data_IF_345732858677
#
_entry.id   IF_345732858677
#
_cell.length_a   1.000
_cell.length_b   1.000
_cell.length_c   1.000
_cell.angle_alpha   90.00
_cell.angle_beta   90.00
_cell.angle_gamma   90.00
#
_symmetry.space_group_name_H-M   'P 1'
#
loop_
_entity.id
_entity.type
_entity.pdbx_description
1 polymer ?
#
# COMPACT_ATOMS: atom_id res chain seq x y z
N UNK A 1 -0.83 -40.07 -6.44
CA UNK A 1 -1.36 -39.12 -7.55
C UNK A 1 -0.84 -39.62 -8.93
N UNK A 2 -1.05 -39.88 -9.84
CA UNK A 2 -0.35 -40.25 -11.26
C UNK A 2 0.50 -38.71 -11.71
N UNK A 3 1.69 -39.02 -12.02
CA UNK A 3 2.21 -37.70 -12.39
C UNK A 3 2.13 -37.85 -14.02
N UNK A 4 1.50 -36.96 -14.43
CA UNK A 4 1.14 -36.28 -15.62
C UNK A 4 2.57 -36.23 -16.58
N UNK A 5 2.37 -37.66 -17.99
CA UNK A 5 3.74 -37.60 -18.50
C UNK A 5 3.75 -36.94 -19.89
N UNK A 6 2.05 -36.30 -20.10
CA UNK A 6 2.09 -35.54 -21.49
C UNK A 6 2.64 -34.49 -22.16
N UNK A 7 3.25 -33.60 -21.26
CA UNK A 7 3.53 -32.59 -21.53
C UNK A 7 4.89 -32.50 -22.90
N UNK A 8 5.13 -33.18 -24.26
CA UNK A 8 5.86 -32.72 -25.41
C UNK A 8 5.42 -31.99 -26.11
N UNK A 9 5.09 -30.31 -25.94
CA UNK A 9 4.96 -29.22 -26.17
C UNK A 9 6.49 -28.95 -26.41
N UNK A 10 6.81 -28.29 -27.64
CA UNK A 10 7.83 -27.59 -27.92
C UNK A 10 7.73 -26.26 -27.90
N UNK A 11 8.89 -25.72 -26.72
CA UNK A 11 8.61 -24.54 -26.52
C UNK A 11 9.12 -23.90 -27.13
N UNK A 12 8.58 -22.80 -28.21
CA UNK A 12 8.98 -21.81 -29.32
C UNK A 12 10.24 -22.05 -29.69
N UNK A 13 11.00 -23.12 -30.65
CA UNK A 13 11.50 -23.22 -31.82
C UNK A 13 11.25 -24.84 -32.36
N UNK A 14 11.59 -24.95 -33.51
CA UNK A 14 11.46 -25.78 -34.40
C UNK A 14 12.79 -26.54 -34.31
N UNK A 15 13.03 -27.46 -33.40
CA UNK A 15 14.08 -28.01 -33.33
C UNK A 15 14.18 -29.30 -33.74
N UNK A 16 15.04 -29.80 -34.55
CA UNK A 16 15.10 -30.96 -35.06
C UNK A 16 15.95 -32.26 -34.51
N UNK A 17 15.74 -32.01 -33.13
CA UNK A 17 16.27 -32.64 -32.06
C UNK A 17 15.35 -34.04 -31.93
N UNK A 18 15.01 -34.93 -32.07
CA UNK A 18 14.27 -36.41 -32.05
C UNK A 18 14.11 -36.78 -30.13
N UNK A 19 14.87 -35.71 -29.41
CA UNK A 19 15.06 -36.25 -27.78
C UNK A 19 13.61 -35.76 -27.17
N UNK A 20 12.97 -36.61 -26.79
CA UNK A 20 12.00 -36.39 -25.95
C UNK A 20 12.25 -36.42 -24.04
N UNK A 21 12.29 -34.91 -23.97
CA UNK A 21 12.89 -34.41 -22.47
C UNK A 21 11.69 -34.60 -21.77
N UNK A 22 11.92 -35.49 -20.71
CA UNK A 22 10.43 -35.66 -19.66
C UNK A 22 10.47 -34.51 -18.92
N UNK A 23 9.88 -33.67 -18.46
CA UNK A 23 10.22 -32.49 -17.69
C UNK A 23 9.53 -33.16 -16.11
N UNK A 24 10.53 -33.54 -15.48
CA UNK A 24 10.29 -33.95 -13.97
C UNK A 24 10.39 -32.46 -13.04
N UNK A 25 8.79 -32.05 -12.83
CA UNK A 25 8.64 -31.27 -12.02
C UNK A 25 9.24 -31.76 -10.42
N UNK A 26 10.46 -31.64 -9.52
CA UNK A 26 10.86 -31.44 -8.07
C UNK A 26 9.49 -30.79 -7.60
N UNK A 27 9.01 -31.54 -6.61
CA UNK A 27 8.24 -31.31 -5.58
C UNK A 27 8.68 -31.04 -4.10
N UNK A 28 9.89 -31.47 -3.97
CA UNK A 28 10.02 -31.46 -2.87
C UNK A 28 11.15 -29.75 -2.60
N UNK A 29 10.77 -29.08 -1.46
CA UNK A 29 11.54 -28.01 -0.94
C UNK A 29 12.95 -28.78 -0.16
N UNK A 30 14.01 -27.91 -1.06
CA UNK A 30 15.18 -28.34 -0.58
C UNK A 30 15.63 -27.42 0.63
N UNK A 31 15.54 -28.09 2.05
CA UNK A 31 15.85 -27.76 3.23
C UNK A 31 17.36 -28.06 3.76
N UNK A 32 17.98 -28.95 2.69
CA UNK A 32 19.29 -29.68 2.57
C UNK A 32 20.31 -28.32 2.52
N UNK A 33 21.02 -28.37 3.60
CA UNK A 33 22.29 -27.11 3.45
C UNK A 33 23.18 -28.08 2.98
N UNK A 34 22.90 -27.72 1.29
CA UNK A 34 24.22 -28.23 0.68
C UNK A 34 25.66 -27.32 0.74
N UNK A 35 26.36 -27.17 1.80
CA UNK A 35 27.61 -26.57 2.29
C UNK A 35 28.41 -27.36 1.63
N UNK A 36 28.91 -27.89 0.66
CA UNK A 36 30.32 -27.98 -0.24
C UNK A 36 30.11 -26.73 -1.48
N UNK A 37 30.56 -25.55 -0.06
CA UNK A 37 31.17 -24.22 -1.00
C UNK A 37 32.16 -24.72 -1.68
N UNK A 38 32.20 -24.39 -3.10
CA UNK A 38 33.84 -24.24 -3.59
C UNK A 38 34.08 -22.99 -3.15
N UNK A 39 35.40 -22.79 -3.27
CA UNK A 39 35.98 -21.55 -2.90
C UNK A 39 35.47 -20.11 -3.90
N UNK A 40 34.69 -20.83 -4.98
CA UNK A 40 33.97 -19.98 -6.14
C UNK A 40 33.07 -19.64 -5.27
N UNK A 41 31.73 -20.33 -4.77
CA UNK A 41 30.72 -19.89 -4.40
C UNK A 41 30.76 -18.89 -3.18
N UNK A 42 32.09 -19.23 -2.37
CA UNK A 42 32.34 -18.20 -1.35
C UNK A 42 32.63 -16.92 -2.03
N UNK A 43 33.62 -16.35 -2.82
CA UNK A 43 34.12 -15.55 -3.77
C UNK A 43 32.37 -14.75 -4.47
N UNK A 44 31.43 -15.26 -4.80
CA UNK A 44 30.06 -14.96 -5.40
C UNK A 44 29.51 -14.48 -4.05
N UNK A 45 29.49 -14.90 -3.15
CA UNK A 45 28.69 -14.66 -2.16
C UNK A 45 29.44 -12.90 -1.36
N UNK A 46 30.64 -13.18 -1.21
CA UNK A 46 31.11 -11.73 -0.88
C UNK A 46 30.84 -10.88 -2.00
N UNK A 47 30.97 -10.86 -3.36
CA UNK A 47 30.77 -9.92 -4.46
C UNK A 47 29.15 -9.38 -4.26
N UNK A 48 28.32 -10.51 -3.77
CA UNK A 48 27.04 -9.94 -3.75
C UNK A 48 27.01 -9.14 -2.33
N UNK A 49 27.31 -9.27 -1.41
CA UNK A 49 27.81 -8.57 -0.08
C UNK A 49 27.70 -7.37 -0.45
N UNK A 50 29.45 -7.25 -0.71
CA UNK A 50 29.81 -5.61 -1.40
C UNK A 50 28.69 -5.08 -2.45
N UNK A 51 27.93 -5.47 -3.13
CA UNK A 51 27.10 -5.06 -4.37
C UNK A 51 25.99 -4.70 -3.49
N UNK A 52 25.56 -5.19 -2.14
CA UNK A 52 23.96 -5.03 -1.62
C UNK A 52 24.81 -3.91 -0.68
N UNK A 53 25.80 -3.55 0.04
CA UNK A 53 26.47 -2.74 0.72
C UNK A 53 26.92 -1.42 0.31
N UNK A 54 26.71 -1.24 -0.58
CA UNK A 54 26.67 -0.27 -2.32
C UNK A 54 25.70 0.75 -2.28
N UNK A 55 24.24 -0.70 -2.21
CA UNK A 55 23.21 -0.02 -2.80
C UNK A 55 22.16 0.21 -1.45
N UNK A 56 22.77 -0.12 -0.52
CA UNK A 56 22.17 0.61 1.14
C UNK A 56 22.41 1.99 0.83
N UNK A 57 21.23 3.23 0.80
CA UNK A 57 21.19 3.74 1.31
C UNK A 57 20.96 4.53 2.40
N UNK A 58 22.34 4.77 3.24
CA UNK A 58 22.29 5.07 4.50
C UNK A 58 22.05 6.62 5.00
N UNK A 59 21.62 7.66 4.32
CA UNK A 59 20.97 8.63 3.86
C UNK A 59 19.52 8.22 4.57
N UNK A 60 18.90 7.58 3.39
CA UNK A 60 17.77 7.43 3.89
C UNK A 60 17.25 6.56 5.05
N UNK A 61 17.99 5.25 4.99
CA UNK A 61 17.76 4.40 6.75
C UNK A 61 17.82 6.10 8.04
N UNK A 62 18.89 6.68 7.71
CA UNK A 62 19.00 8.06 8.80
C UNK A 62 17.91 8.99 9.13
N UNK A 63 17.23 9.04 7.35
CA UNK A 63 15.69 10.11 7.68
C UNK A 63 14.62 9.14 8.58
N UNK A 64 14.39 8.03 8.21
CA UNK A 64 13.33 7.34 8.97
C UNK A 64 13.48 7.28 10.60
N UNK A 65 13.03 8.07 10.89
CA UNK A 65 12.68 8.27 12.60
C UNK A 65 11.82 7.30 12.94
N UNK A 66 12.13 6.44 13.64
CA UNK A 66 11.15 4.98 14.41
C UNK A 66 11.22 5.93 15.81
N UNK A 67 10.43 6.47 16.42
CA UNK A 67 9.91 6.71 17.37
C UNK A 67 10.01 5.78 18.66
N UNK A 68 10.64 5.94 19.93
CA UNK A 68 9.94 5.52 20.83
C UNK A 68 8.74 5.26 21.35
N UNK A 69 8.52 4.05 22.16
CA UNK A 69 7.37 4.04 22.37
C UNK A 69 6.60 5.55 23.35
N UNK A 70 7.39 6.08 24.68
CA UNK A 70 6.92 6.92 25.01
C UNK A 70 6.76 8.55 24.30
N UNK A 71 7.77 8.67 23.15
CA UNK A 71 7.65 9.82 22.07
C UNK A 71 6.39 9.91 21.56
N UNK A 72 5.69 8.27 20.80
CA UNK A 72 4.74 8.29 20.56
C UNK A 72 3.12 8.16 21.30
N UNK A 73 3.48 8.06 22.81
CA UNK A 73 2.36 8.20 23.05
C UNK A 73 2.11 9.90 23.47
N UNK A 74 3.06 10.62 23.57
CA UNK A 74 3.15 12.31 23.76
C UNK A 74 2.69 12.69 22.99
N UNK A 75 3.30 12.63 21.42
CA UNK A 75 2.75 13.25 20.46
C UNK A 75 0.97 12.34 20.03
N UNK A 76 0.35 11.76 20.56
CA UNK A 76 -1.24 11.11 20.42
C UNK A 76 -1.72 11.72 21.91
N UNK A 77 -1.40 11.92 22.67
CA UNK A 77 -1.75 13.19 23.37
C UNK A 77 -1.92 14.49 22.99
N UNK A 78 -0.84 15.07 22.60
CA UNK A 78 -1.25 16.47 22.24
C UNK A 78 -1.67 15.90 20.65
N UNK A 79 -2.22 15.42 19.92
CA UNK A 79 -3.09 15.22 18.75
C UNK A 79 -4.41 15.34 19.38
N UNK A 80 -4.39 14.45 20.40
CA UNK A 80 -6.31 14.17 20.81
C UNK A 80 -6.31 15.05 21.48
N UNK A 81 -5.42 16.09 22.20
CA UNK A 81 -6.31 17.75 22.78
C UNK A 81 -6.19 18.76 21.72
N UNK A 82 -5.03 18.95 20.49
CA UNK A 82 -5.83 19.91 19.72
C UNK A 82 -6.92 19.26 18.49
N UNK A 83 -7.46 17.81 18.49
CA UNK A 83 -8.49 17.26 18.01
C UNK A 83 -9.94 17.94 18.83
N UNK A 84 -9.44 17.90 20.51
CA UNK A 84 -10.63 18.33 21.38
C UNK A 84 -10.85 19.83 20.64
N UNK A 85 -9.74 20.45 21.13
CA UNK A 85 -10.03 22.27 20.50
C UNK A 85 -10.53 22.45 19.67
N UNK A 86 -10.41 21.48 18.53
CA UNK A 86 -10.88 22.04 17.19
C UNK A 86 -12.51 21.66 16.84
N UNK A 87 -12.83 20.49 17.86
CA UNK A 87 -14.29 20.05 18.07
C UNK A 87 -14.76 20.77 18.97
N UNK A 88 -14.30 21.45 19.60
CA UNK A 88 -15.07 22.54 20.85
C UNK A 88 -15.10 24.09 19.76
N UNK A 89 -14.07 24.10 18.98
CA UNK A 89 -13.94 25.83 18.42
C UNK A 89 -15.30 25.75 17.06
N UNK A 90 -15.57 24.48 17.03
CA UNK A 90 -16.46 24.03 15.85
C UNK A 90 -17.96 24.00 16.52
N UNK A 91 -18.01 23.52 17.84
CA UNK A 91 -19.17 23.61 18.46
C UNK A 91 -19.40 25.34 19.19
N UNK A 92 -18.61 26.12 19.26
CA UNK A 92 -18.65 27.00 19.75
C UNK A 92 -18.85 27.87 19.00
N UNK A 93 -18.72 27.86 17.45
CA UNK A 93 -18.96 28.77 16.43
C UNK A 93 -20.13 28.56 15.43
N UNK A 94 -20.62 27.47 16.21
CA UNK A 94 -21.97 27.30 15.26
C UNK A 94 -23.06 27.40 16.26
N UNK A 95 -23.04 27.27 17.86
CA UNK A 95 -23.77 27.56 18.65
C UNK A 95 -24.97 28.70 18.59
N UNK A 96 -24.33 30.06 18.39
CA UNK A 96 -24.15 31.41 18.64
C UNK A 96 -25.62 31.47 17.78
N UNK A 97 -26.91 31.77 18.37
CA UNK A 97 -27.73 31.72 17.45
C UNK A 97 -28.01 33.45 16.49
N UNK A 98 -27.71 33.52 15.86
CA UNK A 98 -27.23 34.57 14.45
C UNK A 98 -29.20 34.87 14.31
N UNK A 99 -29.63 35.88 14.97
CA UNK A 99 -30.98 36.27 14.57
C UNK A 99 -30.78 37.06 13.16
N UNK A 100 -31.21 35.94 12.91
CA UNK A 100 -31.31 36.03 10.66
C UNK A 100 -32.91 37.30 10.48
N UNK A 101 -33.09 38.07 10.02
CA UNK A 101 -34.21 38.77 9.74
C UNK A 101 -35.20 37.29 8.54
N UNK A 102 -36.62 37.21 8.74
CA UNK A 102 -37.20 36.73 8.19
C UNK A 102 -36.87 36.52 6.75
N UNK A 103 -37.20 35.23 6.43
CA UNK A 103 -36.72 34.73 4.82
C UNK A 103 -38.75 35.49 4.31
N UNK A 104 -38.62 36.32 3.38
CA UNK A 104 -39.80 36.90 2.67
C UNK A 104 -40.09 35.62 1.97
N UNK A 105 -41.07 35.25 2.24
CA UNK A 105 -41.95 34.44 1.29
C UNK A 105 -42.29 34.97 -0.55
N UNK A 106 -41.76 34.99 -1.05
CA UNK A 106 -42.17 35.25 -2.65
C UNK A 106 -43.43 34.23 -2.77
N UNK A 107 -44.56 34.72 -2.42
CA UNK A 107 -46.46 34.43 -2.79
C UNK A 107 -46.60 35.33 -3.79
N UNK A 108 -47.24 34.94 -4.95
CA UNK A 108 -48.26 34.77 -5.41
C UNK A 108 -48.98 36.52 -5.82
N UNK A 109 -48.44 37.12 -6.53
CA UNK A 109 -49.07 38.20 -7.47
C UNK A 109 -49.25 37.49 -8.90
N UNK A 110 -50.27 36.56 -8.93
CA UNK A 110 -50.69 36.53 -10.57
C UNK A 110 -51.57 35.58 -10.97
N UNK A 111 -52.80 35.66 -9.64
CA UNK A 111 -54.06 35.25 -10.08
C UNK A 111 -55.01 36.24 -9.34
N UNK A 112 -55.44 37.43 -9.69
CA UNK A 112 -56.44 37.93 -9.45
C UNK A 112 -56.64 39.43 -10.48
N UNK A 113 -57.00 39.02 -11.67
CA UNK A 113 -57.40 40.20 -11.95
C UNK A 113 -58.48 40.01 -13.62
N UNK A 114 -57.99 38.61 -13.84
CA UNK A 114 -59.34 37.98 -15.15
C UNK A 114 -60.36 37.46 -14.43
N UNK A 115 -61.26 38.67 -13.97
CA UNK A 115 -62.35 38.65 -13.67
C UNK A 115 -63.55 40.03 -12.96
N UNK A 116 -63.65 41.03 -13.95
CA UNK A 116 -65.00 41.21 -13.85
C UNK A 116 -65.04 42.02 -15.14
N UNK A 117 -66.52 41.88 -15.86
CA UNK A 117 -66.88 42.62 -16.58
C UNK A 117 -67.86 43.81 -15.94
#
# INVERSE_FOLDING_TARGET
MPVSLESARPIMAPSTRTSVRYSTYSMAPSYAPTVRTTDSATAEIQTIEKGLDRMENKALQQQRVVLNEEKVAVFQKLALGAKLDRALERRMTSQDAVMRPPRTKKTEKVYSEKKKN
#
